data_IF_260840293106
#
_entry.id   IF_260840293106
#
_cell.length_a   1.000
_cell.length_b   1.000
_cell.length_c   1.000
_cell.angle_alpha   90.00
_cell.angle_beta   90.00
_cell.angle_gamma   90.00
#
_symmetry.space_group_name_H-M   'P 1'
#
loop_
_entity.id
_entity.type
_entity.pdbx_description
1 polymer ?
#
# COMPACT_ATOMS: atom_id res chain seq x y z
N UNK A 1 15.51 -20.15 23.67
CA UNK A 1 15.04 -19.05 24.15
C UNK A 1 15.84 -17.54 23.30
N UNK A 2 14.44 -17.10 22.86
CA UNK A 2 14.26 -16.24 21.99
C UNK A 2 14.66 -16.68 19.95
N UNK A 3 13.81 -16.93 19.85
CA UNK A 3 13.89 -16.68 18.38
C UNK A 3 13.23 -15.43 18.22
N UNK A 4 13.97 -14.45 17.42
CA UNK A 4 13.21 -12.67 16.96
C UNK A 4 12.39 -13.20 16.27
N UNK A 5 11.45 -12.34 16.56
CA UNK A 5 10.18 -12.37 15.32
C UNK A 5 10.85 -11.42 14.72
N UNK A 6 11.43 -11.53 13.73
CA UNK A 6 11.78 -10.56 12.57
C UNK A 6 10.36 -10.00 12.06
N UNK A 7 10.02 -8.90 12.58
CA UNK A 7 9.03 -7.85 11.78
C UNK A 7 9.37 -7.12 10.66
N UNK A 8 9.22 -7.86 9.67
CA UNK A 8 9.45 -7.16 7.83
C UNK A 8 8.67 -7.27 7.81
N UNK A 9 8.39 -5.33 7.31
CA UNK A 9 7.42 -4.56 6.87
C UNK A 9 6.97 -5.65 5.14
N UNK A 10 5.46 -5.66 5.20
CA UNK A 10 5.44 -6.02 3.70
C UNK A 10 5.01 -4.61 2.90
N UNK A 11 5.62 -4.91 1.59
CA UNK A 11 5.57 -4.14 0.44
C UNK A 11 4.33 -4.43 -0.78
N UNK A 12 3.59 -4.09 -1.13
CA UNK A 12 3.06 -4.41 -2.35
C UNK A 12 2.47 -3.38 -3.60
N UNK A 13 2.82 -3.28 -4.53
CA UNK A 13 2.58 -2.63 -5.85
C UNK A 13 2.14 -3.23 -6.99
N UNK A 14 1.01 -2.10 -7.89
CA UNK A 14 0.82 -2.12 -9.09
C UNK A 14 0.68 -1.08 -10.06
N UNK A 15 0.56 -1.46 -11.06
CA UNK A 15 0.59 -0.33 -12.38
C UNK A 15 -0.03 -0.68 -13.69
N UNK A 16 -0.29 0.13 -13.98
CA UNK A 16 -1.61 0.83 -15.30
C UNK A 16 -2.95 -0.03 -15.12
N UNK A 17 -3.46 0.44 -13.80
CA UNK A 17 -4.33 -0.23 -13.42
C UNK A 17 -5.19 0.89 -12.93
N UNK A 18 -6.51 1.74 -13.82
CA UNK A 18 -7.37 2.54 -13.09
C UNK A 18 -7.55 2.63 -11.30
N UNK A 19 -8.27 1.54 -10.89
CA UNK A 19 -7.74 1.29 -9.17
C UNK A 19 -6.88 0.65 -8.32
N UNK A 20 -5.76 1.29 -9.22
CA UNK A 20 -4.39 0.48 -8.29
C UNK A 20 -4.55 0.91 -7.11
N UNK A 21 -5.07 2.18 -6.50
CA UNK A 21 -5.20 2.65 -4.96
C UNK A 21 -5.88 1.68 -4.35
N UNK A 22 -7.32 0.90 -5.05
CA UNK A 22 -7.99 0.31 -4.36
C UNK A 22 -7.55 -1.15 -4.06
N UNK A 23 -6.70 -1.89 -5.24
CA UNK A 23 -6.31 -2.91 -5.65
C UNK A 23 -4.67 -2.99 -4.21
N UNK A 24 -3.98 -2.05 -3.92
CA UNK A 24 -3.21 -1.89 -2.99
C UNK A 24 -3.19 -1.74 -1.76
N UNK A 25 -4.48 -1.37 -1.71
CA UNK A 25 -5.29 -1.78 0.23
C UNK A 25 -5.77 -3.18 -0.25
N UNK A 26 -6.20 -3.67 -0.71
CA UNK A 26 -6.48 -5.16 -0.58
C UNK A 26 -4.96 -6.11 -0.23
N UNK A 27 -4.07 -5.59 -1.76
CA UNK A 27 -2.46 -6.36 -1.54
C UNK A 27 -2.06 -6.43 0.33
N UNK A 28 -1.99 -5.21 0.75
CA UNK A 28 -1.51 -4.73 2.51
C UNK A 28 -2.21 -5.08 3.01
N UNK A 29 -3.84 -5.07 2.71
CA UNK A 29 -4.33 -6.22 3.53
C UNK A 29 -4.19 -7.91 3.93
N UNK A 30 -3.82 -8.39 2.90
CA UNK A 30 -3.60 -9.87 2.50
C UNK A 30 -2.03 -9.90 3.59
N UNK A 31 -1.29 -8.88 3.19
CA UNK A 31 0.09 -9.21 4.31
C UNK A 31 -0.53 -8.48 5.83
N UNK A 32 -1.18 -8.19 6.49
CA UNK A 32 -1.53 -7.74 7.65
C UNK A 32 -1.03 -8.42 8.57
N UNK A 33 -0.47 -9.97 8.70
CA UNK A 33 0.31 -10.74 9.63
C UNK A 33 1.79 -10.39 9.77
N UNK A 34 1.86 -9.35 8.65
CA UNK A 34 3.64 -9.35 8.60
C UNK A 34 3.91 -7.51 9.47
N UNK A 35 2.54 -6.95 10.06
CA UNK A 35 3.36 -6.02 10.14
C UNK A 35 1.51 -5.28 11.02
N UNK A 36 1.39 -5.02 11.92
CA UNK A 36 0.18 -4.44 12.22
C UNK A 36 0.32 -2.88 13.25
N UNK A 37 1.07 -2.18 13.12
CA UNK A 37 1.54 -0.99 13.56
C UNK A 37 1.36 0.04 12.99
N UNK A 38 1.87 0.39 11.33
CA UNK A 38 1.12 1.34 10.30
C UNK A 38 1.48 0.35 8.72
N UNK A 39 0.40 1.18 8.05
CA UNK A 39 0.52 0.77 6.43
C UNK A 39 0.57 2.31 5.71
N UNK A 40 0.55 2.35 4.52
CA UNK A 40 0.43 3.25 3.77
C UNK A 40 0.39 3.39 2.59
N UNK A 41 -0.49 4.19 1.34
CA UNK A 41 -0.32 3.91 0.27
C UNK A 41 -0.28 5.21 -0.57
N UNK A 42 0.76 5.47 -1.37
CA UNK A 42 0.76 6.39 -2.41
C UNK A 42 0.49 5.41 -4.02
N UNK A 43 -0.74 6.62 -4.64
CA UNK A 43 -0.85 5.92 -5.96
C UNK A 43 -0.72 7.45 -6.67
N UNK A 44 -0.66 7.51 -7.67
CA UNK A 44 -0.77 8.10 -9.01
C UNK A 44 -1.45 7.67 -10.28
N UNK A 45 -2.38 8.66 -10.05
CA UNK A 45 -3.24 8.85 -11.41
C UNK A 45 -3.16 10.16 -12.54
N UNK A 46 -3.46 9.81 -13.52
CA UNK A 46 -3.22 11.20 -14.33
C UNK A 46 -4.92 11.45 -14.43
N UNK A 47 -5.27 12.79 -13.95
CA UNK A 47 -6.48 13.25 -13.89
C UNK A 47 -6.87 13.24 -15.12
N UNK A 48 -8.01 13.93 -16.18
CA UNK A 48 -8.57 13.83 -17.08
C UNK A 48 -8.10 15.48 -17.91
N UNK A 49 -7.65 16.00 -17.02
CA UNK A 49 -7.53 17.69 -17.52
C UNK A 49 -5.86 17.51 -17.54
N UNK A 50 -5.20 15.93 -17.68
CA UNK A 50 -3.66 16.08 -17.45
C UNK A 50 -2.91 16.07 -16.58
N UNK A 51 -3.96 17.18 -15.19
CA UNK A 51 -2.77 17.05 -14.10
C UNK A 51 -2.29 15.75 -13.67
N UNK A 52 -0.90 15.71 -12.89
CA UNK A 52 -0.85 14.38 -11.73
C UNK A 52 -1.80 14.50 -10.40
N UNK A 53 -2.34 13.79 -10.31
CA UNK A 53 -3.30 13.30 -9.43
C UNK A 53 -2.60 12.12 -8.38
N UNK A 54 -2.15 12.85 -6.94
CA UNK A 54 -1.56 11.67 -6.40
C UNK A 54 -2.28 11.58 -4.92
N UNK A 55 -2.65 11.01 -4.48
CA UNK A 55 -3.41 10.28 -3.31
C UNK A 55 -2.36 9.39 -2.51
N UNK A 56 -2.75 10.10 -1.36
CA UNK A 56 -1.69 9.41 -0.07
C UNK A 56 -2.71 8.96 0.77
N UNK A 57 -2.74 7.83 1.02
CA UNK A 57 -3.59 7.01 2.72
C UNK A 57 -2.68 6.32 3.38
N UNK A 58 -2.90 7.02 4.73
CA UNK A 58 -1.93 6.38 5.37
C UNK A 58 -3.11 5.48 6.77
N UNK A 59 -2.61 3.95 6.93
CA UNK A 59 -3.98 3.29 7.88
C UNK A 59 -2.95 3.22 8.89
N UNK A 60 -3.73 3.01 9.78
CA UNK A 60 -2.64 2.33 11.56
C UNK A 60 -2.57 1.08 11.27
#
# INVERSE_FOLDING_TARGET
MFDKLHEECGVFGIFGHPEAANLSYLGLYALQHRGQEASGIVSCKRAENGSPATKLRIFK
#
